data_IF_880677815171
#
_entry.id   IF_880677815171
#
_cell.length_a   1.000
_cell.length_b   1.000
_cell.length_c   1.000
_cell.angle_alpha   90.00
_cell.angle_beta   90.00
_cell.angle_gamma   90.00
#
_symmetry.space_group_name_H-M   'P 1'
#
loop_
_entity.id
_entity.type
_entity.pdbx_description
1 polymer ?
#
# COMPACT_ATOMS: atom_id res chain seq x y z
N UNK A 1 -10.99 -16.86 19.56
CA UNK A 1 -9.24 -16.41 20.24
C UNK A 1 -9.37 -14.66 20.55
N UNK A 2 -8.78 -14.70 21.87
CA UNK A 2 -8.92 -13.44 22.35
C UNK A 2 -7.47 -12.82 22.16
N UNK A 3 -7.42 -11.04 22.24
CA UNK A 3 -6.05 -10.74 22.00
C UNK A 3 -6.52 -9.13 23.04
N UNK A 4 -5.70 -8.71 23.30
CA UNK A 4 -5.63 -7.34 23.80
C UNK A 4 -6.04 -6.23 23.18
N UNK A 5 -5.32 -6.50 22.10
CA UNK A 5 -6.08 -5.16 20.59
C UNK A 5 -5.93 -5.94 19.50
N UNK A 6 -6.96 -5.52 18.71
CA UNK A 6 -7.26 -5.82 17.36
C UNK A 6 -7.08 -4.56 16.48
N UNK A 7 -6.45 -4.36 15.16
CA UNK A 7 -5.71 -3.37 14.54
C UNK A 7 -6.94 -4.02 13.26
N UNK A 8 -7.33 -3.23 12.62
CA UNK A 8 -8.51 -3.42 11.31
C UNK A 8 -7.73 -2.49 10.47
N UNK A 9 -7.34 -3.36 9.31
CA UNK A 9 -6.35 -2.47 7.81
C UNK A 9 -4.74 -2.53 8.66
N UNK A 10 -4.08 -2.75 7.44
CA UNK A 10 -2.49 -2.50 7.54
C UNK A 10 -1.86 -1.72 7.05
N UNK A 11 -2.65 0.02 6.69
CA UNK A 11 -2.12 0.91 6.19
C UNK A 11 -0.77 1.58 7.06
N UNK A 12 -0.09 2.84 6.79
CA UNK A 12 0.60 2.98 7.72
C UNK A 12 0.07 3.34 9.31
N UNK A 13 -1.12 4.02 9.18
CA UNK A 13 -1.74 4.15 10.78
C UNK A 13 -2.27 2.58 11.40
N UNK A 14 -2.50 1.53 10.82
CA UNK A 14 -2.54 0.28 11.52
C UNK A 14 -1.54 -0.74 11.62
N UNK A 15 -0.47 -0.62 10.96
CA UNK A 15 0.60 -1.80 11.10
C UNK A 15 1.52 -0.68 12.27
N UNK A 16 2.06 0.54 11.81
CA UNK A 16 2.78 0.77 12.93
C UNK A 16 1.63 1.02 14.50
N UNK A 17 0.67 1.26 14.77
CA UNK A 17 -0.09 0.78 15.91
C UNK A 17 -0.25 -0.44 16.18
N UNK A 18 -0.33 -1.44 15.24
CA UNK A 18 -0.02 -2.73 15.75
C UNK A 18 1.50 -3.03 16.56
N UNK A 19 2.65 -2.66 15.79
CA UNK A 19 3.73 -2.76 16.24
C UNK A 19 3.94 -2.50 17.78
N UNK A 20 3.72 -1.05 17.69
CA UNK A 20 3.80 0.22 18.69
C UNK A 20 3.20 -0.85 19.85
N UNK A 21 1.61 -1.40 19.93
CA UNK A 21 0.86 -2.05 20.86
C UNK A 21 1.94 -3.17 21.53
N UNK A 22 2.45 -4.12 20.03
CA UNK A 22 2.77 -5.24 20.55
C UNK A 22 4.75 -4.99 21.21
N UNK A 23 4.70 -4.04 20.76
CA UNK A 23 6.31 -3.55 21.61
C UNK A 23 5.90 -2.74 23.34
N UNK A 24 5.09 -2.26 23.46
CA UNK A 24 4.37 -2.17 25.05
C UNK A 24 4.06 -3.61 25.62
N UNK A 25 3.92 -4.89 25.10
CA UNK A 25 3.27 -6.13 25.68
C UNK A 25 2.68 -6.75 25.42
N UNK A 26 1.71 -5.76 24.42
CA UNK A 26 0.28 -6.60 24.38
C UNK A 26 0.13 -7.80 23.05
N UNK A 27 -0.54 -8.50 23.16
CA UNK A 27 -0.98 -9.73 22.70
C UNK A 27 -2.04 -8.89 21.19
N UNK A 28 -1.17 -8.84 20.09
CA UNK A 28 -1.99 -8.18 18.84
C UNK A 28 -2.22 -8.97 17.72
N UNK A 29 -3.31 -8.61 17.12
CA UNK A 29 -3.89 -9.58 16.23
C UNK A 29 -3.82 -7.98 14.74
N UNK A 30 -3.69 -7.96 13.71
CA UNK A 30 -4.24 -7.01 12.90
C UNK A 30 -4.51 -7.79 11.68
N UNK A 31 -6.00 -7.33 11.22
CA UNK A 31 -6.68 -7.89 9.79
C UNK A 31 -6.71 -7.01 8.99
N UNK A 32 -6.18 -7.51 7.82
CA UNK A 32 -5.88 -6.81 6.41
C UNK A 32 -6.61 -7.81 5.14
N UNK A 33 -7.26 -7.18 4.47
CA UNK A 33 -8.05 -7.81 3.24
C UNK A 33 -6.97 -8.15 2.10
N UNK A 34 -6.17 -7.22 1.81
CA UNK A 34 -5.43 -6.81 0.69
C UNK A 34 -4.33 -7.51 1.05
N UNK A 35 -3.19 -6.12 0.53
CA UNK A 35 -1.54 -6.25 0.66
C UNK A 35 -1.61 -5.66 1.75
N UNK A 36 -0.38 -6.16 2.42
CA UNK A 36 0.34 -5.74 3.52
C UNK A 36 0.83 -4.18 3.09
N UNK A 37 0.43 -3.19 4.50
CA UNK A 37 1.02 -1.84 4.13
C UNK A 37 0.12 -0.96 3.79
N UNK A 38 -1.32 -1.32 3.06
CA UNK A 38 -2.70 -0.77 2.89
C UNK A 38 -2.06 0.29 1.55
N UNK A 39 -3.30 1.25 1.14
CA UNK A 39 -2.84 1.68 -0.15
C UNK A 39 -1.47 2.31 -0.41
N UNK A 40 -1.21 3.16 0.81
CA UNK A 40 -0.13 3.76 0.86
C UNK A 40 1.53 3.06 -0.20
N UNK A 41 1.50 2.10 0.45
CA UNK A 41 2.89 1.53 0.11
C UNK A 41 2.31 0.71 -1.30
N UNK A 42 1.03 -0.06 -1.95
CA UNK A 42 1.02 -0.59 -2.60
C UNK A 42 0.24 0.33 -4.04
N UNK A 43 -0.52 0.81 -3.58
CA UNK A 43 -1.36 1.86 -4.29
C UNK A 43 -1.56 3.49 -4.38
N UNK A 44 -0.34 4.19 -4.05
CA UNK A 44 -0.40 5.16 -3.02
C UNK A 44 0.83 5.57 -3.59
N UNK A 45 1.39 5.93 -2.35
CA UNK A 45 2.84 7.23 -1.67
C UNK A 45 3.92 6.31 -2.51
N UNK A 46 4.48 4.78 -2.18
CA UNK A 46 5.24 4.22 -2.56
C UNK A 46 5.49 3.95 -4.37
N UNK A 47 4.58 3.44 -4.98
CA UNK A 47 4.63 3.46 -6.06
C UNK A 47 4.76 4.55 -7.01
N UNK A 48 3.96 5.61 -6.86
CA UNK A 48 4.15 7.36 -7.19
C UNK A 48 5.32 7.46 -7.19
N UNK A 49 5.96 7.38 -5.81
CA UNK A 49 6.99 7.64 -5.46
C UNK A 49 8.71 7.34 -6.30
N UNK A 50 8.28 6.11 -7.20
CA UNK A 50 8.66 5.28 -7.79
C UNK A 50 8.94 5.68 -8.83
N UNK A 51 7.60 5.92 -9.56
CA UNK A 51 7.56 6.71 -11.22
C UNK A 51 8.33 7.90 -11.13
N UNK A 52 7.97 8.63 -9.87
CA UNK A 52 8.35 10.14 -9.95
C UNK A 52 10.01 10.19 -10.12
N UNK A 53 10.30 9.40 -9.22
CA UNK A 53 12.01 8.85 -9.30
C UNK A 53 12.20 8.70 -10.97
N UNK A 54 11.61 7.66 -11.28
CA UNK A 54 11.89 7.08 -13.15
C UNK A 54 12.35 8.61 -13.98
N UNK A 55 11.17 9.53 -13.92
CA UNK A 55 10.82 10.58 -14.28
C UNK A 55 12.06 11.78 -14.20
N UNK A 56 12.54 11.57 -12.66
CA UNK A 56 13.39 12.78 -12.56
C UNK A 56 14.70 12.36 -13.22
N UNK A 57 15.27 11.20 -13.18
CA UNK A 57 16.31 10.15 -13.84
C UNK A 57 16.60 10.58 -14.88
N UNK A 58 14.97 10.66 -15.87
CA UNK A 58 14.30 10.89 -17.09
C UNK A 58 15.44 12.23 -17.70
N UNK A 59 14.62 13.30 -16.73
CA UNK A 59 15.30 14.88 -17.04
C UNK A 59 16.68 15.10 -16.88
N UNK A 60 17.21 13.78 -15.71
CA UNK A 60 18.74 14.17 -15.28
C UNK A 60 19.32 14.09 -16.44
N UNK A 61 19.08 12.95 -17.05
CA UNK A 61 19.99 12.24 -18.34
C UNK A 61 19.70 13.14 -19.61
N UNK A 62 18.54 14.02 -19.69
CA UNK A 62 18.21 14.76 -20.73
C UNK A 62 18.76 16.24 -20.30
N UNK A 63 19.42 16.46 -19.55
CA UNK A 63 19.99 17.91 -18.84
C UNK A 63 21.49 17.28 -18.05
N UNK A 64 22.04 16.05 -18.93
CA UNK A 64 23.08 15.15 -18.30
C UNK A 64 24.61 16.73 -18.49
N UNK A 65 24.62 17.35 -19.16
CA UNK A 65 25.52 18.38 -19.84
C UNK A 65 25.44 19.26 -18.34
N UNK A 66 24.79 19.63 -17.80
CA UNK A 66 24.31 20.48 -16.62
C UNK A 66 25.19 19.92 -15.37
N UNK A 67 25.51 18.69 -15.48
CA UNK A 67 26.15 18.17 -14.34
C UNK A 67 27.70 17.84 -14.90
N UNK A 68 27.98 17.70 -15.76
CA UNK A 68 29.04 17.61 -16.46
C UNK A 68 29.39 15.82 -17.12
N UNK A 69 28.18 15.23 -17.54
CA UNK A 69 28.06 14.45 -17.68
C UNK A 69 27.99 14.19 -19.70
N UNK A 70 28.71 13.27 -20.18
CA UNK A 70 27.97 13.16 -21.49
C UNK A 70 27.41 11.83 -21.58
N UNK A 71 26.59 11.98 -22.05
CA UNK A 71 25.70 10.56 -22.44
C UNK A 71 25.70 10.20 -24.01
N UNK A 72 26.41 8.89 -23.99
CA UNK A 72 26.22 8.61 -25.73
C UNK A 72 24.74 7.99 -26.28
N UNK A 73 24.55 8.61 -27.22
CA UNK A 73 22.95 7.58 -27.70
C UNK A 73 21.80 8.66 -26.99
N UNK A 74 21.03 8.62 -27.62
CA UNK A 74 19.26 9.16 -27.17
C UNK A 74 18.84 7.94 -25.78
N UNK A 75 18.64 8.92 -24.79
CA UNK A 75 17.61 8.39 -24.02
C UNK A 75 16.21 8.27 -23.95
N UNK A 76 15.21 6.88 -24.39
CA UNK A 76 13.97 7.00 -24.22
C UNK A 76 13.43 6.16 -23.65
N UNK A 77 12.20 6.42 -22.50
CA UNK A 77 11.37 6.44 -21.41
C UNK A 77 10.71 4.64 -22.25
N UNK A 78 10.98 3.59 -21.07
CA UNK A 78 10.04 2.46 -21.31
C UNK A 78 8.98 2.55 -20.09
N UNK A 79 8.08 2.51 -20.36
CA UNK A 79 6.47 2.86 -19.95
C UNK A 79 6.61 1.49 -19.03
N UNK A 80 6.73 0.59 -19.62
CA UNK A 80 6.50 -1.20 -19.11
C UNK A 80 7.57 -1.23 -17.97
N UNK A 81 8.54 -1.63 -18.28
CA UNK A 81 9.89 -1.31 -17.20
C UNK A 81 9.88 -0.27 -16.02
N UNK A 82 9.39 0.96 -16.22
CA UNK A 82 8.86 2.00 -15.43
C UNK A 82 8.36 1.92 -14.38
N UNK A 83 6.57 1.09 -14.64
CA UNK A 83 5.80 0.93 -14.13
C UNK A 83 6.02 -0.88 -13.62
N UNK A 84 6.70 -1.83 -14.27
CA UNK A 84 7.14 -2.79 -13.40
C UNK A 84 8.29 -2.70 -12.03
N UNK A 85 8.98 -1.89 -12.66
CA UNK A 85 9.77 -1.29 -11.24
C UNK A 85 9.31 -0.57 -10.37
N UNK A 86 7.75 0.54 -10.67
CA UNK A 86 7.58 0.69 -9.43
C UNK A 86 6.60 -0.56 -8.73
N UNK A 87 5.98 -1.51 -9.20
CA UNK A 87 5.68 -2.13 -8.28
C UNK A 87 6.50 -3.50 -7.78
N UNK A 88 7.41 -3.54 -8.29
CA UNK A 88 8.45 -4.46 -7.45
C UNK A 88 9.02 -3.58 -6.25
N UNK A 89 9.61 -1.88 -6.32
CA UNK A 89 9.22 -1.48 -5.46
C UNK A 89 8.52 -1.76 -3.70
N UNK A 90 6.96 -1.55 -4.75
CA UNK A 90 5.63 -1.93 -3.69
C UNK A 90 5.78 -2.86 -2.77
N UNK A 91 5.93 -3.96 -4.16
CA UNK A 91 6.36 -5.17 -3.20
C UNK A 91 6.72 -5.41 -2.55
N UNK A 92 8.27 -4.86 -2.36
CA UNK A 92 9.65 -5.57 -1.43
C UNK A 92 8.90 -4.59 -0.24
N UNK A 93 7.98 -3.18 -0.42
CA UNK A 93 7.66 -2.39 1.21
C UNK A 93 6.66 -3.36 1.65
N UNK A 94 5.99 -3.87 1.06
CA UNK A 94 4.89 -4.61 1.78
C UNK A 94 5.26 -5.87 2.47
N UNK A 95 6.42 -7.09 1.55
CA UNK A 95 7.13 -7.93 2.33
C UNK A 95 7.77 -7.10 3.50
N UNK A 96 7.71 -5.80 3.24
CA UNK A 96 8.64 -5.38 4.72
C UNK A 96 8.13 -5.45 5.81
N UNK A 97 6.90 -4.51 5.55
CA UNK A 97 5.72 -4.69 6.58
C UNK A 97 5.56 -6.39 7.01
N UNK A 98 5.59 -6.88 6.28
CA UNK A 98 4.79 -8.72 6.55
C UNK A 98 5.45 -9.29 7.71
N UNK A 99 6.72 -8.79 7.25
CA UNK A 99 8.19 -9.36 8.20
C UNK A 99 8.39 -8.66 9.64
N UNK A 100 8.19 -7.11 8.73
CA UNK A 100 7.96 -6.22 10.96
C UNK A 100 6.93 -6.94 11.73
N UNK A 101 5.54 -6.99 11.12
CA UNK A 101 4.45 -7.60 11.78
C UNK A 101 4.60 -9.11 12.83
N UNK A 102 5.32 -10.13 12.01
CA UNK A 102 6.17 -11.52 12.15
C UNK A 102 7.21 -11.19 13.47
N UNK A 103 8.20 -10.71 13.34
CA UNK A 103 9.05 -9.95 14.25
C UNK A 103 8.76 -9.87 15.07
N UNK A 104 8.13 -8.88 15.03
CA UNK A 104 6.96 -7.97 16.34
C UNK A 104 6.04 -9.13 17.05
N UNK A 105 5.91 -10.73 17.19
CA UNK A 105 5.04 -11.72 16.98
C UNK A 105 3.21 -10.92 17.07
N UNK A 106 2.95 -10.56 15.81
CA UNK A 106 1.78 -10.04 15.84
C UNK A 106 0.99 -11.26 14.51
N UNK A 107 0.28 -11.63 14.94
CA UNK A 107 -1.07 -12.52 14.03
C UNK A 107 -1.44 -11.27 12.71
N UNK A 108 -1.28 -11.87 12.09
CA UNK A 108 -1.39 -10.93 10.22
C UNK A 108 -2.73 -11.69 10.24
N UNK A 109 -4.18 -11.67 10.34
CA UNK A 109 -5.13 -12.34 9.85
C UNK A 109 -5.71 -11.79 8.58
N UNK A 110 -5.50 -12.56 7.49
CA UNK A 110 -6.12 -12.45 6.07
C UNK A 110 -7.87 -11.91 5.99
N UNK A 111 -8.25 -11.22 5.86
CA UNK A 111 -9.62 -11.41 5.51
C UNK A 111 -10.53 -10.09 5.65
N UNK A 112 -12.07 -10.08 5.34
CA UNK A 112 -12.65 -8.97 5.70
C UNK A 112 -13.08 -9.00 7.17
N UNK A 113 -12.49 -7.87 7.99
CA UNK A 113 -13.22 -7.64 9.05
C UNK A 113 -14.37 -7.00 9.44
N UNK A 114 -15.32 -7.40 10.24
CA UNK A 114 -16.59 -6.88 10.62
C UNK A 114 -17.16 -7.05 11.94
N UNK A 115 -17.43 -5.62 12.15
CA UNK A 115 -17.81 -5.47 13.80
C UNK A 115 -19.11 -6.12 13.88
N UNK A 116 -19.13 -6.86 14.58
CA UNK A 116 -20.47 -7.53 15.48
C UNK A 116 -21.27 -6.99 16.70
N UNK A 117 -20.05 -6.96 17.95
CA UNK A 117 -20.43 -6.22 18.89
C UNK A 117 -19.03 -4.89 19.19
N UNK A 118 -18.94 -4.77 20.72
CA UNK A 118 -18.29 -4.09 21.14
C UNK A 118 -17.23 -4.82 21.76
N UNK A 119 -16.13 -4.77 21.70
CA UNK A 119 -14.59 -6.08 21.68
C UNK A 119 -14.99 -7.14 20.34
N UNK A 120 -15.99 -7.16 19.69
CA UNK A 120 -16.15 -8.80 19.15
C UNK A 120 -15.73 -8.05 17.41
N UNK A 121 -14.74 -9.27 16.91
CA UNK A 121 -14.86 -8.73 15.09
C UNK A 121 -15.17 -10.35 14.54
N UNK A 122 -15.64 -10.44 13.55
CA UNK A 122 -15.40 -11.37 12.47
C UNK A 122 -14.99 -11.20 10.91
N UNK A 123 -14.40 -12.10 11.01
CA UNK A 123 -13.17 -12.23 9.96
C UNK A 123 -13.38 -13.51 9.04
N UNK A 124 -14.06 -13.29 7.83
CA UNK A 124 -14.87 -14.52 6.77
C UNK A 124 -15.47 -15.56 7.62
N UNK A 125 -16.69 -15.18 8.80
CA UNK A 125 -17.23 -15.94 9.88
C UNK A 125 -16.36 -16.82 10.94
N UNK A 126 -14.86 -16.30 11.00
CA UNK A 126 -14.64 -16.50 12.22
C UNK A 126 -14.46 -15.67 13.28
N UNK A 127 -14.80 -15.71 14.58
CA UNK A 127 -15.12 -14.48 15.30
C UNK A 127 -13.74 -14.45 16.16
N UNK A 128 -13.58 -13.05 16.66
CA UNK A 128 -11.98 -12.92 17.66
C UNK A 128 -12.60 -11.82 18.28
N UNK A 129 -11.63 -11.89 19.36
CA UNK A 129 -12.62 -11.18 20.81
C UNK A 129 -11.17 -10.33 21.37
N UNK A 130 -11.55 -8.90 21.41
CA UNK A 130 -10.38 -8.24 21.88
C UNK A 130 -11.12 -7.23 22.84
N UNK A 131 -10.18 -6.71 23.91
CA UNK A 131 -10.29 -5.74 24.43
C UNK A 131 -10.36 -4.32 23.86
N UNK A 132 -9.65 -4.32 23.01
CA UNK A 132 -9.60 -2.82 22.23
C UNK A 132 -9.44 -3.10 20.64
N UNK A 133 -10.55 -2.44 20.28
CA UNK A 133 -10.32 -2.44 18.27
C UNK A 133 -9.74 -1.45 18.20
N UNK A 134 -8.80 -1.00 17.29
CA UNK A 134 -8.20 0.19 16.49
C UNK A 134 -8.90 -0.17 14.78
N UNK A 135 -9.93 0.93 14.59
CA UNK A 135 -10.31 0.98 13.05
C UNK A 135 -8.98 1.84 12.12
N UNK A 136 -8.19 1.05 11.22
CA UNK A 136 -7.71 2.20 10.48
C UNK A 136 -7.64 1.70 9.36
N UNK A 137 -9.02 1.24 8.67
CA UNK A 137 -9.42 0.97 7.33
C UNK A 137 -9.27 1.49 6.13
N UNK A 138 -8.56 3.02 6.32
CA UNK A 138 -8.25 3.73 5.25
C UNK A 138 -9.04 4.28 4.49
N UNK A 139 -9.01 4.66 2.79
CA UNK A 139 -10.31 5.36 2.34
C UNK A 139 -9.61 4.50 0.60
N UNK A 140 -10.58 4.64 0.03
CA UNK A 140 -10.74 4.31 -1.55
C UNK A 140 -11.15 5.52 -2.55
N UNK A 141 -10.79 5.47 -3.67
CA UNK A 141 -11.71 6.61 -4.31
C UNK A 141 -13.44 6.84 -4.78
N UNK A 142 -13.24 8.18 -4.41
CA UNK A 142 -14.72 8.28 -4.60
C UNK A 142 -15.12 7.89 -5.57
N UNK A 143 -16.42 7.71 -6.59
CA UNK A 143 -17.15 7.23 -7.27
C UNK A 143 -17.89 8.51 -7.43
N UNK A 144 -18.28 9.27 -8.05
CA UNK A 144 -19.21 10.24 -8.86
C UNK A 144 -20.32 10.15 -10.08
N UNK A 145 -21.59 9.59 -9.23
CA UNK A 145 -22.40 8.98 -10.57
C UNK A 145 -22.99 9.96 -11.55
N UNK A 146 -22.31 11.24 -11.69
CA UNK A 146 -22.44 11.61 -12.91
C UNK A 146 -20.89 11.59 -14.12
N UNK A 147 -19.87 10.67 -13.46
CA UNK A 147 -18.23 10.42 -13.99
C UNK A 147 -18.15 9.22 -13.16
N UNK A 148 -18.53 8.16 -13.94
CA UNK A 148 -18.25 6.38 -13.34
C UNK A 148 -16.78 6.47 -13.56
N UNK A 149 -15.40 6.09 -12.94
CA UNK A 149 -14.89 4.81 -13.24
C UNK A 149 -14.69 3.38 -14.01
N UNK A 150 -15.06 4.32 -15.37
CA UNK A 150 -14.78 3.33 -16.49
C UNK A 150 -13.58 1.98 -17.07
N UNK A 151 -12.56 2.59 -16.25
CA UNK A 151 -10.96 2.15 -16.20
C UNK A 151 -10.73 2.28 -17.84
N UNK A 152 -11.47 3.42 -18.50
CA UNK A 152 -10.57 3.42 -19.85
C UNK A 152 -10.32 5.30 -19.85
N UNK A 153 -11.51 5.64 -19.69
CA UNK A 153 -11.02 7.47 -20.25
C UNK A 153 -11.46 7.78 -18.61
N UNK A 154 -11.95 7.35 -17.83
CA UNK A 154 -12.00 8.23 -16.48
C UNK A 154 -11.57 6.71 -15.59
N UNK A 155 -10.46 7.18 -15.19
CA UNK A 155 -9.16 6.32 -14.20
C UNK A 155 -9.14 6.82 -13.01
N UNK A 156 -9.15 5.77 -12.22
CA UNK A 156 -8.85 6.15 -11.06
C UNK A 156 -7.55 5.77 -10.52
N UNK A 157 -6.47 6.35 -9.41
CA UNK A 157 -5.18 6.59 -9.19
C UNK A 157 -4.82 5.35 -9.25
N UNK A 158 -5.34 4.25 -9.16
CA UNK A 158 -5.15 2.42 -9.25
C UNK A 158 -4.74 2.28 -10.76
N UNK A 159 -5.54 2.71 -11.84
CA UNK A 159 -5.46 1.97 -12.58
C UNK A 159 -4.22 3.58 -13.02
N UNK A 160 -4.26 4.49 -12.73
CA UNK A 160 -3.36 5.50 -13.41
C UNK A 160 -1.94 4.80 -13.26
N UNK A 161 -1.52 4.38 -12.35
CA UNK A 161 -0.02 3.79 -11.28
C UNK A 161 0.11 2.59 -12.04
N UNK A 162 -0.26 2.22 -12.99
CA UNK A 162 0.07 0.65 -14.00
C UNK A 162 0.01 1.01 -15.34
N UNK A 163 -0.44 1.87 -15.85
CA UNK A 163 -0.43 2.32 -17.02
C UNK A 163 1.25 2.05 -17.98
N UNK A 164 0.76 1.11 -18.91
CA UNK A 164 2.23 0.55 -19.37
C UNK A 164 2.11 1.51 -20.64
N UNK A 165 1.28 2.31 -21.36
CA UNK A 165 1.23 3.02 -22.42
C UNK A 165 0.79 4.19 -22.10
N UNK A 166 1.82 5.54 -22.78
CA UNK A 166 1.03 6.57 -22.39
C UNK A 166 -0.06 7.20 -23.12
N UNK A 167 -1.36 7.83 -23.18
CA UNK A 167 -2.14 7.99 -23.58
C UNK A 167 -1.39 9.57 -24.64
N UNK A 168 -2.56 9.27 -25.60
CA UNK A 168 -2.23 9.99 -26.87
C UNK A 168 -3.10 11.69 -26.68
#
# INVERSE_FOLDING_TARGET
MKYDIIVVGSGPGGYVAAIRASQLGRKVALVERAEAGGVCLNWGCIPTKALLKSAQVYTYCKSAEHYGLTLAGEVCPDPEKIVARSRGVAETMSKGVAFLLKKNNIDLIQGFGRLTAAGRLEVDGTHYEADHIILATGARPREMAFMPIDGRHVISSRQALTLTRLPE
#
